data_IF_285712547432
#
_entry.id   IF_285712547432
#
_cell.length_a   1.000
_cell.length_b   1.000
_cell.length_c   1.000
_cell.angle_alpha   90.00
_cell.angle_beta   90.00
_cell.angle_gamma   90.00
#
_symmetry.space_group_name_H-M   'P 1'
#
loop_
_entity.id
_entity.type
_entity.pdbx_description
1 polymer ?
#
# COMPACT_ATOMS: atom_id res chain seq x y z
N UNK A 1 14.43 -15.46 -18.81
CA UNK A 1 13.44 -14.16 -18.66
C UNK A 1 13.86 -13.39 -17.19
N UNK A 2 13.82 -12.02 -17.11
CA UNK A 2 14.31 -11.34 -15.98
C UNK A 2 13.21 -11.25 -14.97
N UNK A 3 13.45 -11.96 -13.77
CA UNK A 3 12.69 -12.14 -12.52
C UNK A 3 11.98 -10.58 -11.96
N UNK A 4 10.80 -10.62 -11.90
CA UNK A 4 10.55 -8.90 -11.74
C UNK A 4 9.47 -9.12 -10.28
N UNK A 5 9.61 -7.88 -9.66
CA UNK A 5 8.71 -8.04 -8.15
C UNK A 5 7.77 -6.81 -8.26
N UNK A 6 6.32 -7.23 -7.83
CA UNK A 6 5.45 -6.36 -8.14
C UNK A 6 5.35 -6.11 -5.98
N UNK A 7 5.12 -4.64 -5.62
CA UNK A 7 4.92 -4.36 -5.03
C UNK A 7 3.54 -3.88 -4.75
N UNK A 8 2.83 -4.34 -3.63
CA UNK A 8 1.31 -3.34 -3.60
C UNK A 8 1.51 -2.78 -1.97
N UNK A 9 0.69 -1.79 -2.13
CA UNK A 9 0.63 -0.62 -1.03
C UNK A 9 -0.58 -1.75 0.03
N UNK A 10 -1.02 -1.62 0.70
CA UNK A 10 -2.02 -2.36 1.90
C UNK A 10 -2.99 -1.42 1.87
N UNK A 11 -2.96 -0.24 1.97
CA UNK A 11 -3.70 0.85 2.12
C UNK A 11 -4.34 1.50 0.16
N UNK A 12 -5.80 1.42 0.20
CA UNK A 12 -6.23 1.84 -0.64
C UNK A 12 -5.82 1.18 -2.19
N UNK A 13 -5.26 0.17 -1.77
CA UNK A 13 -4.45 -0.85 -2.74
C UNK A 13 -5.86 -2.57 -2.86
N UNK A 14 -5.41 -3.04 -1.47
CA UNK A 14 -5.34 -4.04 -1.13
C UNK A 14 -6.74 -4.04 -0.72
N UNK A 15 -6.50 -2.72 0.77
CA UNK A 15 -7.79 -2.64 1.45
C UNK A 15 -8.21 -1.40 1.35
N UNK A 16 -9.37 -0.89 2.10
CA UNK A 16 -10.11 0.59 1.92
C UNK A 16 -10.42 0.95 3.73
N UNK A 17 -9.72 1.46 4.23
CA UNK A 17 -10.33 2.37 5.85
C UNK A 17 -11.20 3.21 5.65
N UNK A 18 -12.28 2.92 6.03
CA UNK A 18 -13.36 3.86 5.73
C UNK A 18 -14.60 4.16 7.37
N UNK A 19 -14.96 5.18 7.54
CA UNK A 19 -16.20 5.12 8.87
C UNK A 19 -17.37 5.98 8.38
N UNK A 20 -17.59 6.43 9.10
CA UNK A 20 -18.73 7.34 8.73
C UNK A 20 -18.25 8.48 7.47
N UNK A 21 -19.18 8.42 6.76
CA UNK A 21 -20.35 8.40 6.62
C UNK A 21 -21.03 7.21 5.84
N UNK A 22 -20.04 6.46 5.19
CA UNK A 22 -20.36 5.13 4.64
C UNK A 22 -20.28 3.90 5.38
N UNK A 23 -20.03 4.31 6.91
CA UNK A 23 -20.49 2.65 7.43
C UNK A 23 -20.35 3.77 9.11
N UNK A 24 -21.26 2.94 9.68
CA UNK A 24 -21.65 3.85 11.07
C UNK A 24 -20.22 3.43 12.22
N UNK A 25 -19.62 2.49 11.89
CA UNK A 25 -18.45 2.49 12.81
C UNK A 25 -16.84 2.29 11.70
N UNK A 26 -15.63 2.58 12.01
CA UNK A 26 -14.38 2.45 11.35
C UNK A 26 -14.13 0.73 10.81
N UNK A 27 -13.77 0.52 10.01
CA UNK A 27 -14.12 -1.08 9.31
C UNK A 27 -12.70 -0.73 8.53
N UNK A 28 -12.32 -1.99 8.01
CA UNK A 28 -11.09 -2.04 6.67
C UNK A 28 -12.26 -3.00 5.53
N UNK A 29 -12.33 -2.33 4.47
CA UNK A 29 -13.01 -2.89 3.68
C UNK A 29 -12.04 -3.64 2.46
N UNK A 30 -12.50 -4.69 2.04
CA UNK A 30 -11.42 -5.35 1.51
C UNK A 30 -11.61 -4.60 -0.41
N UNK A 31 -10.91 -4.32 -1.22
CA UNK A 31 -11.52 -3.70 -2.36
C UNK A 31 -11.37 -4.42 -3.66
N UNK A 32 -11.07 -5.70 -3.48
CA UNK A 32 -10.85 -6.66 -4.62
C UNK A 32 -11.34 -8.12 -4.54
N UNK A 33 -12.57 -8.63 -5.07
CA UNK A 33 -13.11 -10.17 -5.00
C UNK A 33 -12.53 -10.92 -5.55
N UNK A 34 -11.85 -11.92 -4.88
CA UNK A 34 -11.14 -13.04 -5.31
C UNK A 34 -9.60 -12.40 -5.63
N UNK A 35 -9.25 -11.38 -5.05
CA UNK A 35 -7.57 -11.02 -5.16
C UNK A 35 -6.39 -11.95 -4.35
N UNK A 36 -7.36 -13.04 -3.67
CA UNK A 36 -6.34 -13.71 -2.25
C UNK A 36 -5.78 -15.10 -4.27
N UNK A 37 -7.04 -15.72 -4.88
CA UNK A 37 -6.63 -16.71 -5.41
C UNK A 37 -6.07 -15.88 -6.96
N UNK A 38 -5.97 -14.51 -6.71
CA UNK A 38 -4.96 -14.25 -8.29
C UNK A 38 -3.90 -14.01 -7.66
N UNK A 39 -3.47 -13.12 -6.05
CA UNK A 39 -2.33 -13.26 -6.17
C UNK A 39 -1.32 -14.81 -5.85
N UNK A 40 -2.29 -15.32 -5.02
CA UNK A 40 -1.83 -16.87 -5.15
C UNK A 40 -1.15 -18.06 -6.52
N UNK A 41 -1.30 -17.50 -7.98
CA UNK A 41 -1.68 -17.76 -9.24
C UNK A 41 0.14 -17.12 -9.40
N UNK A 42 0.98 -16.05 -8.53
CA UNK A 42 1.98 -15.58 -8.58
C UNK A 42 2.66 -15.47 -7.55
N UNK A 43 2.76 -16.88 -7.22
CA UNK A 43 3.43 -17.42 -6.01
C UNK A 43 4.87 -16.79 -5.65
N UNK A 44 5.14 -15.61 -4.99
CA UNK A 44 7.10 -15.36 -4.80
C UNK A 44 7.26 -14.26 -5.77
N UNK A 45 6.03 -13.98 -6.58
CA UNK A 45 6.75 -12.85 -7.12
C UNK A 45 5.86 -11.22 -6.96
N UNK A 46 4.73 -12.13 -5.59
CA UNK A 46 4.00 -10.51 -5.02
C UNK A 46 4.52 -10.19 -4.18
N UNK A 47 4.92 -8.95 -3.25
CA UNK A 47 5.29 -8.60 -1.93
C UNK A 47 4.30 -7.47 -1.47
N UNK A 48 4.22 -7.16 -0.37
CA UNK A 48 3.38 -6.25 0.08
C UNK A 48 4.24 -5.41 0.93
N UNK A 49 3.79 -3.78 0.67
CA UNK A 49 4.98 -2.80 1.36
C UNK A 49 3.67 -1.41 2.17
N UNK A 50 4.25 -1.54 3.25
CA UNK A 50 3.13 -0.91 4.04
C UNK A 50 3.76 0.01 4.75
N UNK A 51 3.14 1.05 5.30
CA UNK A 51 3.01 2.03 6.73
C UNK A 51 2.60 1.50 7.95
N UNK A 52 1.75 0.18 7.79
CA UNK A 52 1.35 -0.58 8.88
C UNK A 52 1.94 -1.33 9.63
N UNK A 53 2.05 -1.55 10.95
CA UNK A 53 2.82 -2.77 11.53
C UNK A 53 2.36 -3.70 11.09
N UNK A 54 3.78 -5.04 11.01
CA UNK A 54 3.73 -6.02 10.51
C UNK A 54 2.21 -6.83 10.91
N UNK A 55 2.46 -7.09 12.51
CA UNK A 55 1.18 -7.32 12.83
C UNK A 55 -0.47 -7.45 12.36
N UNK A 56 -0.61 -5.81 12.35
CA UNK A 56 -1.89 -5.30 11.68
C UNK A 56 -1.69 -5.90 10.14
N UNK A 57 -0.60 -5.32 9.50
CA UNK A 57 -0.58 -5.94 8.16
C UNK A 57 -1.10 -7.14 8.00
N UNK A 58 -0.52 -8.36 8.42
CA UNK A 58 -0.76 -9.76 8.23
C UNK A 58 -2.21 -10.22 8.84
N UNK A 59 -2.98 -9.40 9.62
CA UNK A 59 -3.90 -9.23 10.24
C UNK A 59 -4.90 -9.00 9.11
N UNK A 60 -4.82 -8.02 8.48
CA UNK A 60 -5.63 -7.29 7.17
C UNK A 60 -5.29 -8.15 5.91
N UNK A 61 -4.30 -8.90 5.63
CA UNK A 61 -4.27 -9.61 4.82
C UNK A 61 -4.74 -10.71 4.84
N UNK A 62 -5.09 -11.60 5.86
CA UNK A 62 -5.86 -12.74 6.36
C UNK A 62 -7.27 -12.95 6.13
N UNK A 63 -7.62 -11.46 6.63
CA UNK A 63 -8.84 -10.56 6.64
C UNK A 63 -9.24 -10.21 5.02
N UNK A 64 -8.19 -10.03 3.99
CA UNK A 64 -8.76 -9.89 3.03
C UNK A 64 -8.68 -11.23 2.12
N UNK A 65 -8.46 -12.11 2.75
CA UNK A 65 -8.20 -13.70 1.87
C UNK A 65 -6.99 -13.76 1.10
N UNK A 66 -6.26 -13.20 1.29
CA UNK A 66 -4.62 -13.38 1.40
C UNK A 66 -4.03 -14.09 2.02
N UNK A 67 -3.08 -15.20 1.85
CA UNK A 67 -2.19 -16.01 2.90
C UNK A 67 -0.71 -14.91 2.92
N UNK A 68 -0.58 -15.02 3.62
CA UNK A 68 0.84 -13.84 3.49
C UNK A 68 1.62 -14.81 3.57
N UNK A 69 2.16 -16.03 3.77
CA UNK A 69 3.22 -16.82 3.67
C UNK A 69 3.46 -17.06 1.81
N UNK A 70 2.25 -16.96 1.21
CA UNK A 70 2.52 -17.35 0.02
C UNK A 70 2.79 -16.31 -0.74
N UNK A 71 2.69 -14.83 -0.06
CA UNK A 71 3.53 -13.66 -0.76
C UNK A 71 5.00 -14.01 -0.73
N UNK A 72 5.73 -13.51 -1.26
CA UNK A 72 7.50 -13.12 -1.61
C UNK A 72 7.98 -12.48 -0.21
N UNK A 73 7.39 -11.89 0.32
CA UNK A 73 7.59 -10.56 1.58
C UNK A 73 6.49 -9.78 2.12
N UNK A 74 6.42 -9.82 3.07
CA UNK A 74 5.61 -8.38 3.75
C UNK A 74 7.05 -7.52 4.50
N UNK A 75 6.64 -6.20 3.64
CA UNK A 75 7.83 -4.79 4.36
C UNK A 75 6.67 -4.03 4.85
N UNK A 76 6.59 -4.16 6.34
CA UNK A 76 6.17 -3.24 7.35
C UNK A 76 6.69 -1.76 7.86
N UNK A 77 5.62 -1.19 8.37
CA UNK A 77 6.30 -0.13 9.41
C UNK A 77 7.81 0.18 10.02
N UNK A 78 8.03 -1.54 10.57
CA UNK A 78 9.29 -1.60 11.07
C UNK A 78 10.39 -1.69 10.30
N UNK A 79 10.23 -2.20 8.74
CA UNK A 79 11.29 -2.41 7.95
C UNK A 79 11.57 -1.10 7.64
N UNK A 80 10.88 -0.53 7.11
CA UNK A 80 10.60 0.94 6.44
C UNK A 80 11.72 1.58 7.67
N UNK A 81 11.49 1.55 8.75
CA UNK A 81 12.03 2.28 9.96
C UNK A 81 13.69 1.95 9.81
N UNK A 82 13.80 1.05 9.88
CA UNK A 82 15.39 0.08 10.13
C UNK A 82 15.91 0.78 8.59
N UNK A 83 14.97 0.74 7.75
CA UNK A 83 15.79 1.29 6.31
C UNK A 83 16.21 2.73 6.28
N UNK A 84 14.86 3.15 6.59
CA UNK A 84 15.04 4.79 7.01
C UNK A 84 16.39 5.16 7.85
N UNK A 85 16.35 4.02 8.66
CA UNK A 85 17.93 4.27 9.94
C UNK A 85 19.38 4.46 9.40
N UNK A 86 19.13 2.90 8.28
CA UNK A 86 19.92 2.91 7.86
C UNK A 86 20.32 3.46 6.81
N UNK A 87 19.63 4.38 6.23
CA UNK A 87 20.30 4.61 4.54
C UNK A 87 19.67 6.37 4.52
N UNK A 88 18.60 6.78 5.25
CA UNK A 88 18.21 7.93 5.49
C UNK A 88 18.92 8.76 6.85
N UNK A 89 19.55 8.02 7.63
CA UNK A 89 19.69 8.50 9.20
C UNK A 89 18.91 8.82 10.20
N UNK A 90 18.94 9.42 10.84
CA UNK A 90 18.25 9.72 12.54
C UNK A 90 17.94 11.14 11.78
N UNK A 91 18.48 11.84 10.91
CA UNK A 91 18.17 13.31 10.60
C UNK A 91 17.12 13.31 9.28
N UNK A 92 16.97 12.22 8.32
CA UNK A 92 16.71 11.97 7.29
C UNK A 92 15.16 11.32 8.34
N UNK A 93 14.81 10.62 8.88
CA UNK A 93 13.65 10.24 9.57
C UNK A 93 12.81 11.50 10.21
N UNK A 94 13.52 12.17 10.90
CA UNK A 94 13.11 13.77 11.73
C UNK A 94 12.08 14.14 10.41
N UNK A 95 13.36 14.68 9.32
CA UNK A 95 13.28 15.73 8.55
C UNK A 95 11.83 15.32 7.23
N UNK A 96 12.13 13.80 6.95
CA UNK A 96 11.14 13.65 5.82
C UNK A 96 10.12 12.18 6.18
N UNK A 97 10.10 12.08 7.32
CA UNK A 97 9.25 10.72 7.88
C UNK A 97 9.90 9.59 6.87
N UNK A 98 8.89 8.73 8.08
CA UNK A 98 9.24 7.26 7.15
C UNK A 98 8.86 7.43 5.73
N UNK A 99 9.39 6.78 4.39
CA UNK A 99 9.38 6.97 3.41
C UNK A 99 9.23 5.40 2.71
N UNK A 100 8.52 5.05 1.73
CA UNK A 100 8.79 3.67 1.02
C UNK A 100 9.45 3.85 0.60
N UNK A 101 10.24 4.65 -0.16
CA UNK A 101 11.37 4.55 -1.54
C UNK A 101 13.06 3.91 -0.65
N UNK A 102 12.93 4.34 1.08
CA UNK A 102 13.78 3.85 1.03
C UNK A 102 14.03 2.37 1.58
N UNK A 103 12.91 1.44 1.29
CA UNK A 103 13.13 0.28 1.39
C UNK A 103 13.65 -0.14 0.21
N UNK A 104 14.16 0.41 -0.87
CA UNK A 104 14.01 -0.13 -2.37
C UNK A 104 15.59 -0.99 -2.11
N UNK A 105 16.37 -0.39 -1.34
CA UNK A 105 17.84 -1.37 -1.34
C UNK A 105 17.71 -2.21 -0.38
N UNK A 106 16.79 -2.38 0.05
CA UNK A 106 16.54 -3.48 1.45
C UNK A 106 15.60 -4.50 0.90
N UNK A 107 14.75 -4.27 -0.13
CA UNK A 107 13.88 -5.24 -1.44
C UNK A 107 15.13 -5.68 -2.16
N UNK A 108 16.07 -4.50 -3.28
CA UNK A 108 16.84 -5.50 -3.99
C UNK A 108 17.56 -6.60 -2.98
N UNK A 109 18.70 -6.40 -1.80
CA UNK A 109 19.21 -7.58 -1.25
C UNK A 109 17.99 -8.41 -0.69
N UNK A 110 16.86 -8.09 -0.40
CA UNK A 110 16.14 -9.38 0.21
C UNK A 110 15.62 -10.14 -0.98
N UNK A 111 15.46 -9.89 -2.02
CA UNK A 111 14.78 -10.05 -3.14
C UNK A 111 15.20 -10.67 -4.35
N UNK A 112 16.44 -10.20 -4.34
CA UNK A 112 17.32 -9.80 -5.21
C UNK A 112 17.24 -9.49 -6.90
N UNK A 113 16.19 -8.88 -6.30
CA UNK A 113 15.02 -7.87 -7.85
C UNK A 113 15.79 -6.98 -7.45
N UNK A 114 16.51 -6.57 -9.09
CA UNK A 114 16.50 -5.12 -8.84
C UNK A 114 15.71 -4.14 -9.31
N UNK A 115 15.67 -3.10 -8.56
CA UNK A 115 14.72 -1.77 -8.23
C UNK A 115 14.02 -1.92 -9.80
N UNK A 116 14.88 -1.76 -11.15
CA UNK A 116 14.02 -1.25 -12.17
C UNK A 116 13.84 -2.46 -12.85
N UNK A 117 13.36 -3.68 -12.00
CA UNK A 117 12.71 -5.18 -12.50
C UNK A 117 11.28 -5.11 -11.21
N UNK A 118 11.12 -3.97 -10.55
CA UNK A 118 10.44 -3.93 -9.60
C UNK A 118 9.33 -3.10 -10.34
N UNK A 119 8.21 -3.21 -9.61
CA UNK A 119 6.49 -2.80 -10.16
C UNK A 119 6.04 -2.20 -8.55
N UNK A 120 5.44 -1.19 -8.72
CA UNK A 120 4.27 -0.46 -7.20
C UNK A 120 3.40 -0.43 -7.68
N UNK A 121 2.41 -0.59 -6.87
CA UNK A 121 1.05 -0.33 -6.92
C UNK A 121 0.51 0.44 -5.23
N UNK A 122 0.25 2.06 -5.80
CA UNK A 122 0.17 2.87 -4.75
C UNK A 122 -1.00 4.06 -4.46
N UNK A 123 -2.14 4.16 -3.57
CA UNK A 123 -2.70 4.94 -4.36
C UNK A 123 -2.57 6.56 -4.13
N UNK A 124 -1.35 6.93 -3.62
CA UNK A 124 -0.59 8.09 -3.41
C UNK A 124 0.32 8.30 -4.57
N UNK A 125 0.18 9.46 -5.32
CA UNK A 125 1.05 9.93 -6.35
C UNK A 125 2.41 10.10 -5.56
N UNK A 126 2.59 11.06 -4.38
CA UNK A 126 3.18 11.18 -3.79
C UNK A 126 4.71 10.39 -3.37
N UNK A 127 4.12 9.17 -2.88
CA UNK A 127 4.50 7.87 -3.20
C UNK A 127 5.24 7.46 -4.17
N UNK A 128 4.45 7.18 -5.46
CA UNK A 128 5.08 6.59 -6.49
C UNK A 128 5.92 7.42 -7.14
N UNK A 129 6.28 9.06 -7.54
CA UNK A 129 6.76 10.22 -7.46
C UNK A 129 8.11 9.99 -6.93
N UNK A 130 8.66 9.51 -5.44
CA UNK A 130 9.33 9.06 -4.85
C UNK A 130 10.58 7.87 -5.17
N UNK A 131 9.55 6.90 -5.13
CA UNK A 131 9.66 5.69 -5.92
C UNK A 131 10.25 5.60 -6.79
N UNK A 132 9.97 6.42 -8.35
CA UNK A 132 10.56 6.49 -9.44
C UNK A 132 11.80 7.13 -9.42
N UNK A 133 12.07 8.23 -9.15
CA UNK A 133 12.95 9.23 -8.44
C UNK A 133 14.33 8.37 -7.75
N UNK A 134 13.77 7.22 -7.05
CA UNK A 134 14.82 6.18 -6.32
C UNK A 134 14.97 4.91 -7.63
N UNK A 135 14.75 4.99 -8.60
CA UNK A 135 15.09 3.59 -9.64
C UNK A 135 14.09 2.74 -9.30
N UNK A 136 13.17 2.78 -9.17
CA UNK A 136 11.91 1.61 -9.26
C UNK A 136 11.65 1.60 -10.99
N UNK A 137 11.10 0.52 -11.60
CA UNK A 137 11.12 0.59 -12.63
C UNK A 137 9.78 0.81 -13.13
N UNK A 138 8.48 0.84 -12.50
CA UNK A 138 7.57 0.56 -12.98
C UNK A 138 6.37 1.27 -11.40
N UNK A 139 5.44 2.29 -11.92
CA UNK A 139 4.65 2.73 -10.46
C UNK A 139 3.30 2.77 -11.72
N UNK A 140 2.29 2.43 -10.85
CA UNK A 140 1.18 1.89 -11.11
C UNK A 140 0.42 3.06 -9.90
N UNK A 141 -0.31 4.09 -10.19
CA UNK A 141 -1.57 4.68 -9.52
C UNK A 141 -3.23 4.32 -9.48
N UNK A 142 -3.02 3.47 -7.81
CA UNK A 142 -4.67 3.03 -7.92
C UNK A 142 -5.16 4.36 -7.38
N UNK A 143 -6.31 4.39 -8.40
CA UNK A 143 -7.31 5.42 -8.01
C UNK A 143 -8.10 4.90 -6.39
N UNK A 144 -8.14 6.00 -5.30
CA UNK A 144 -9.09 4.96 -4.17
C UNK A 144 -9.60 6.17 -3.50
N UNK A 145 -10.87 6.24 -3.58
CA UNK A 145 -11.57 7.16 -2.80
C UNK A 145 -12.94 7.02 -2.44
N UNK A 146 -13.73 7.53 -1.83
CA UNK A 146 -15.19 7.43 -1.52
C UNK A 146 -16.11 7.91 -2.38
N UNK A 147 -16.82 7.52 -3.45
CA UNK A 147 -17.70 7.82 -4.47
C UNK A 147 -18.29 9.30 -3.99
N UNK A 148 -18.57 10.50 -4.63
CA UNK A 148 -19.43 11.66 -4.70
C UNK A 148 -20.15 11.25 -3.78
N UNK A 149 -21.28 10.64 -3.99
CA UNK A 149 -22.58 10.52 -3.58
C UNK A 149 -22.56 9.16 -2.18
N UNK A 150 -21.37 9.20 -1.41
CA UNK A 150 -20.99 8.26 -0.51
C UNK A 150 -21.47 7.10 -0.22
N UNK A 151 -21.91 6.33 -1.80
CA UNK A 151 -22.65 5.21 -1.96
C UNK A 151 -21.67 3.93 -2.16
N UNK A 152 -20.25 4.56 -2.83
CA UNK A 152 -19.38 3.34 -3.50
C UNK A 152 -17.95 3.48 -2.90
N UNK A 153 -17.58 2.71 -3.28
CA UNK A 153 -15.98 3.02 -3.58
C UNK A 153 -15.55 3.26 -4.98
N UNK A 154 -14.28 4.54 -5.37
CA UNK A 154 -13.81 4.91 -6.30
C UNK A 154 -12.74 3.65 -6.06
N UNK A 155 -12.19 2.68 -6.85
CA UNK A 155 -10.89 1.72 -6.77
C UNK A 155 -9.98 1.52 -8.37
N UNK A 156 -9.97 0.54 -8.88
CA UNK A 156 -9.54 0.12 -10.01
C UNK A 156 -9.66 -1.59 -10.12
N UNK A 157 -9.88 -2.11 -11.38
CA UNK A 157 -9.28 -3.37 -12.32
C UNK A 157 -7.65 -3.73 -11.98
N UNK A 158 -7.88 -4.94 -10.74
CA UNK A 158 -6.19 -5.53 -10.33
C UNK A 158 -6.21 -6.48 -11.74
N UNK A 159 -6.66 -6.95 -12.27
CA UNK A 159 -6.61 -7.99 -13.33
C UNK A 159 -5.99 -6.82 -14.56
N UNK A 160 -7.00 -6.22 -14.84
CA UNK A 160 -6.39 -4.52 -15.79
C UNK A 160 -4.69 -4.05 -15.32
N UNK A 161 -4.24 -3.61 -14.12
CA UNK A 161 -2.99 -3.47 -13.41
C UNK A 161 -1.75 -5.07 -13.93
N UNK A 162 -2.40 -6.19 -13.55
CA UNK A 162 -1.44 -6.89 -13.81
C UNK A 162 -1.27 -7.52 -14.87
N UNK A 163 -2.02 -6.73 -16.17
CA UNK A 163 -1.93 -6.61 -17.46
C UNK A 163 -0.91 -5.27 -17.99
N UNK A 164 -0.91 -4.54 -17.51
CA UNK A 164 0.28 -3.45 -17.32
C UNK A 164 1.45 -3.79 -17.32
N UNK A 165 1.72 -4.79 -15.89
CA UNK A 165 3.06 -5.11 -15.51
C UNK A 165 3.36 -6.13 -16.21
N UNK A 166 2.57 -6.86 -16.91
CA UNK A 166 2.73 -8.23 -18.28
C UNK A 166 3.48 -7.54 -19.35
N UNK A 167 2.69 -6.50 -19.43
CA UNK A 167 2.97 -5.73 -20.99
C UNK A 167 4.43 -5.09 -20.72
N UNK A 168 4.88 -4.36 -19.65
CA UNK A 168 6.13 -3.35 -19.25
C UNK A 168 6.89 -4.54 -19.39
N UNK A 169 6.96 -5.86 -18.25
CA UNK A 169 7.56 -6.95 -18.38
C UNK A 169 8.31 -7.22 -19.39
N UNK A 170 7.26 -7.44 -20.90
CA UNK A 170 7.31 -7.73 -22.33
C UNK A 170 8.26 -6.53 -22.98
N UNK A 171 8.49 -4.99 -22.55
CA UNK A 171 9.59 -4.44 -23.03
C UNK A 171 8.60 -3.33 -23.79
N UNK A 172 7.09 -3.71 -23.58
CA UNK A 172 6.21 -2.78 -23.89
C UNK A 172 6.05 -1.37 -23.15
N UNK A 173 6.47 -0.34 -23.47
CA UNK A 173 6.99 0.44 -22.74
C UNK A 173 5.65 1.25 -22.36
N UNK A 174 4.91 1.30 -21.47
CA UNK A 174 4.13 2.48 -20.72
C UNK A 174 5.19 2.88 -20.50
N UNK A 175 4.66 4.20 -20.08
CA UNK A 175 5.68 5.11 -19.64
C UNK A 175 6.13 4.62 -17.54
N UNK A 176 7.13 4.98 -17.23
CA UNK A 176 7.11 4.69 -16.02
C UNK A 176 5.97 4.59 -14.51
N UNK A 177 5.05 5.60 -15.28
CA UNK A 177 3.92 5.87 -14.45
C UNK A 177 3.16 5.70 -14.88
N UNK A 178 2.04 4.62 -14.61
CA UNK A 178 0.85 4.60 -15.36
C UNK A 178 -0.07 4.55 -14.27
N UNK A 179 -1.43 5.68 -14.69
CA UNK A 179 -2.60 5.47 -13.63
C UNK A 179 -3.60 4.64 -14.12
N UNK A 180 -4.09 3.91 -13.24
CA UNK A 180 -5.21 2.98 -13.39
C UNK A 180 -6.61 3.36 -13.54
N UNK A 181 -7.34 2.92 -14.57
CA UNK A 181 -8.70 3.40 -14.91
C UNK A 181 -9.59 3.20 -13.58
N UNK A 182 -10.25 4.17 -13.00
CA UNK A 182 -11.21 4.55 -12.19
C UNK A 182 -12.35 3.37 -12.38
N UNK A 183 -12.75 2.90 -11.41
CA UNK A 183 -13.90 1.77 -11.33
C UNK A 183 -15.03 1.96 -10.28
N UNK A 184 -16.16 2.48 -10.40
CA UNK A 184 -16.59 2.62 -8.96
C UNK A 184 -17.40 1.01 -8.69
N UNK A 185 -17.18 0.97 -7.47
CA UNK A 185 -17.88 -0.13 -6.77
C UNK A 185 -18.33 0.17 -5.46
N UNK A 186 -19.51 -0.77 -5.87
CA UNK A 186 -20.84 -0.63 -5.13
C UNK A 186 -20.29 -1.17 -3.65
N UNK A 187 -20.76 -1.12 -2.42
CA UNK A 187 -20.01 -1.28 -1.12
C UNK A 187 -21.40 -2.65 -1.08
N UNK A 188 -20.76 -3.15 -1.41
CA UNK A 188 -21.15 -5.24 -0.68
C UNK A 188 -21.11 -5.73 0.36
N UNK A 189 -21.56 -6.30 0.63
CA UNK A 189 -21.16 -7.18 2.32
C UNK A 189 -19.83 -8.26 1.56
N UNK A 190 -19.66 -8.59 0.73
CA UNK A 190 -18.51 -9.11 0.63
C UNK A 190 -17.02 -8.73 1.14
N UNK A 191 -17.12 -7.36 0.78
CA UNK A 191 -16.12 -6.36 0.57
C UNK A 191 -16.02 -6.65 2.62
N UNK A 192 -16.84 -6.44 3.87
CA UNK A 192 -16.67 -6.09 4.79
C UNK A 192 -16.04 -7.53 5.92
N UNK A 193 -14.40 -6.98 6.35
CA UNK A 193 -13.80 -7.68 7.12
C UNK A 193 -14.23 -8.04 8.56
N UNK A 194 -15.01 -7.28 8.97
CA UNK A 194 -15.39 -7.05 10.42
C UNK A 194 -14.12 -6.67 11.24
N UNK A 195 -13.11 -6.26 10.44
CA UNK A 195 -11.95 -5.52 11.56
C UNK A 195 -11.89 -3.74 11.92
N UNK A 196 -12.01 -3.46 13.20
CA UNK A 196 -12.39 -2.28 13.46
C UNK A 196 -10.93 -2.03 14.18
N UNK A 197 -10.08 -0.74 13.32
CA UNK A 197 -9.39 -0.12 13.92
C UNK A 197 -8.72 0.26 15.13
N UNK A 198 -10.65 0.84 15.68
CA UNK A 198 -10.29 1.66 17.03
C UNK A 198 -10.32 0.32 18.62
N UNK A 199 -10.87 -0.41 17.60
CA UNK A 199 -11.09 -1.22 18.67
C UNK A 199 -9.83 -2.48 19.52
N UNK A 200 -8.67 -1.95 18.25
CA UNK A 200 -7.72 -3.31 18.33
C UNK A 200 -6.21 -2.18 18.66
N UNK A 201 -6.35 -0.78 18.64
CA UNK A 201 -5.52 0.05 18.09
C UNK A 201 -4.60 0.40 19.11
N UNK A 202 -4.19 -0.66 20.68
CA UNK A 202 -3.13 -0.83 21.66
C UNK A 202 -2.19 -1.16 21.08
N UNK A 203 -1.15 -0.39 19.89
CA UNK A 203 0.21 -0.75 19.51
C UNK A 203 1.01 0.64 19.51
N UNK A 204 2.23 0.42 19.99
CA UNK A 204 2.82 1.07 20.20
C UNK A 204 3.49 2.41 18.92
N UNK A 205 3.74 1.38 17.90
CA UNK A 205 3.43 2.17 16.45
C UNK A 205 2.44 3.44 16.33
N UNK A 206 1.37 2.93 16.47
CA UNK A 206 0.04 3.93 16.18
C UNK A 206 0.06 5.24 16.91
N UNK A 207 0.87 5.11 18.28
CA UNK A 207 1.02 6.36 19.34
C UNK A 207 2.13 6.64 18.49
N UNK A 208 2.95 6.13 17.64
CA UNK A 208 4.18 7.03 17.23
C UNK A 208 4.13 7.42 16.06
N UNK A 209 3.03 7.07 15.16
CA UNK A 209 1.96 8.36 14.16
C UNK A 209 1.43 8.85 14.45
N UNK A 210 0.51 8.72 15.33
CA UNK A 210 0.06 9.81 15.56
C UNK A 210 0.64 10.97 16.29
N UNK A 211 1.84 10.82 17.21
CA UNK A 211 2.50 11.77 18.05
C UNK A 211 3.78 12.61 16.46
N UNK A 212 3.85 11.64 15.59
CA UNK A 212 4.88 12.28 14.11
C UNK A 212 4.14 13.43 13.24
N UNK A 213 2.46 12.63 13.49
CA UNK A 213 1.76 13.92 12.63
C UNK A 213 1.41 14.50 13.36
N UNK A 214 1.12 14.85 14.87
CA UNK A 214 0.55 16.18 15.43
C UNK A 214 2.16 16.64 15.08
N UNK A 215 3.52 16.04 15.43
CA UNK A 215 4.60 17.83 15.45
C UNK A 215 4.88 18.05 13.68
N UNK A 216 4.71 17.32 12.56
CA UNK A 216 4.27 17.54 11.23
C UNK A 216 2.99 18.86 11.23
N UNK A 217 2.00 18.86 11.88
CA UNK A 217 1.43 19.96 11.42
C UNK A 217 1.01 20.46 13.23
N UNK A 218 1.66 21.41 14.12
CA UNK A 218 1.41 21.66 15.33
C UNK A 218 0.71 22.55 15.47
N UNK A 219 -0.42 23.42 14.50
CA UNK A 219 -1.26 24.12 13.96
C UNK A 219 -2.16 23.79 13.43
N UNK A 220 -2.49 22.23 13.35
CA UNK A 220 -4.24 21.71 12.66
C UNK A 220 -5.03 21.60 13.57
N UNK A 221 -4.63 22.01 15.73
CA UNK A 221 -5.49 21.20 16.47
C UNK A 221 -5.87 22.93 17.21
N UNK A 222 -6.39 23.68 16.42
CA UNK A 222 -7.15 24.48 17.51
C UNK A 222 -8.75 24.39 16.52
N UNK A 223 -9.44 23.95 17.47
CA UNK A 223 -10.90 23.85 17.29
C UNK A 223 -11.52 25.75 16.63
N UNK A 224 -11.73 25.57 15.74
CA UNK A 224 -12.47 26.92 15.30
C UNK A 224 -13.91 26.95 16.45
N UNK A 225 -13.66 27.95 17.37
CA UNK A 225 -14.66 28.59 18.01
C UNK A 225 -15.63 29.47 17.33
#
# INVERSE_FOLDING_TARGET
>A
MTRALLFLDLDGVVVFETGAPLLPQQEILRLHPGLGPLLQALPGQVAVLTHRSGAEARRILEAAGIDPERLAGLLAAEELFRAGWKHGGPLGLIRHGLQKSWVLPLAEERFGVPREHAAFIDDRMDNLRDLLAKGLGLALHAPSAISRDGRGLVSFDMGAALEEVARWRRGERPGPLVTLSPQLVPLGDWQRTGLHTRKQGRHVFNAARRIGRAMRHPFRSLPAA
#
